data_IF_080027884124
#
_entry.id   IF_080027884124
#
_cell.length_a   1.000
_cell.length_b   1.000
_cell.length_c   1.000
_cell.angle_alpha   90.00
_cell.angle_beta   90.00
_cell.angle_gamma   90.00
#
_symmetry.space_group_name_H-M   'P 1'
#
loop_
_entity.id
_entity.type
_entity.pdbx_description
1 polymer ?
#
# COMPACT_ATOMS: atom_id res chain seq x y z
N UNK A 1 18.57 -64.17 38.75
CA UNK A 1 18.27 -64.40 37.51
C UNK A 1 16.84 -63.30 37.56
N UNK A 2 17.65 -62.84 35.88
CA UNK A 2 16.45 -61.85 35.03
C UNK A 2 15.34 -62.62 34.71
N UNK A 3 14.11 -62.21 34.51
CA UNK A 3 13.41 -61.94 33.56
C UNK A 3 12.25 -60.76 33.95
N UNK A 4 12.09 -59.88 33.12
CA UNK A 4 11.32 -58.64 33.01
C UNK A 4 9.74 -59.71 32.62
N UNK A 5 8.25 -59.32 32.96
CA UNK A 5 6.99 -59.13 33.06
C UNK A 5 6.72 -57.63 32.76
N UNK A 6 6.31 -56.95 31.55
CA UNK A 6 5.86 -55.70 31.17
C UNK A 6 3.82 -55.93 30.93
N UNK A 7 3.56 -54.99 31.06
CA UNK A 7 2.21 -54.92 31.68
C UNK A 7 1.70 -53.31 31.59
N UNK A 8 1.25 -53.06 30.66
CA UNK A 8 0.76 -51.40 30.30
C UNK A 8 -0.48 -50.84 31.22
N UNK A 9 -0.98 -49.74 31.14
CA UNK A 9 -2.52 -48.98 31.04
C UNK A 9 -2.52 -48.87 33.10
N UNK A 10 -3.40 -47.40 32.93
CA UNK A 10 -3.55 -46.38 32.06
C UNK A 10 -3.13 -45.06 32.37
N UNK A 11 -2.46 -44.44 31.82
CA UNK A 11 -2.00 -42.73 32.20
C UNK A 11 -3.09 -42.32 31.33
N UNK A 12 -4.35 -41.51 31.89
CA UNK A 12 -5.27 -40.87 31.02
C UNK A 12 -4.34 -39.31 30.62
N UNK A 13 -3.93 -39.50 29.13
CA UNK A 13 -3.39 -38.07 28.43
C UNK A 13 -4.96 -37.81 28.29
N UNK A 14 -4.73 -36.29 29.73
CA UNK A 14 -5.59 -35.69 29.07
C UNK A 14 -5.01 -34.51 27.51
N UNK A 15 -5.74 -34.99 26.60
CA UNK A 15 -5.23 -33.91 25.26
C UNK A 15 -5.28 -32.54 25.65
N UNK A 16 -4.59 -31.71 25.70
CA UNK A 16 -5.36 -30.37 25.56
C UNK A 16 -5.23 -30.03 24.52
N UNK A 17 -5.80 -30.53 23.64
CA UNK A 17 -5.99 -29.53 22.37
C UNK A 17 -5.59 -28.39 22.13
N UNK A 18 -4.57 -27.49 22.55
CA UNK A 18 -4.04 -26.04 22.35
C UNK A 18 -4.44 -26.23 20.44
N UNK A 19 -5.48 -25.45 20.06
CA UNK A 19 -6.04 -24.98 19.24
C UNK A 19 -4.86 -23.75 19.03
N UNK A 20 -3.78 -23.83 18.14
CA UNK A 20 -2.63 -22.76 17.75
C UNK A 20 -3.98 -22.18 17.27
N UNK A 21 -4.03 -21.36 16.94
CA UNK A 21 -4.91 -20.19 16.44
C UNK A 21 -3.44 -19.95 15.82
N UNK A 22 -3.38 -19.82 14.43
CA UNK A 22 -2.53 -18.54 13.46
C UNK A 22 -3.49 -17.81 13.46
N UNK A 23 -3.11 -16.89 14.63
CA UNK A 23 -3.23 -15.14 14.75
C UNK A 23 -2.22 -15.03 13.85
N UNK A 24 -2.23 -14.02 12.49
CA UNK A 24 -1.48 -13.86 11.93
C UNK A 24 -0.25 -13.09 12.49
N UNK A 25 0.62 -13.06 12.60
CA UNK A 25 1.36 -12.19 13.01
C UNK A 25 1.45 -10.50 12.35
N UNK A 26 0.43 -10.16 14.05
CA UNK A 26 0.92 -8.69 13.26
C UNK A 26 2.73 -8.08 14.05
N UNK A 27 3.10 -8.21 12.61
CA UNK A 27 4.36 -7.82 12.68
C UNK A 27 3.62 -5.79 12.87
N UNK A 28 4.93 -5.71 13.89
CA UNK A 28 4.66 -4.15 14.26
C UNK A 28 5.69 -3.19 13.01
N UNK A 29 4.48 -2.73 11.96
CA UNK A 29 4.74 -1.97 11.29
C UNK A 29 4.60 -0.62 12.16
N UNK A 30 5.88 -0.18 12.70
CA UNK A 30 5.67 1.37 13.10
C UNK A 30 4.72 2.21 12.66
N UNK A 31 3.97 1.86 11.64
CA UNK A 31 3.34 3.27 11.12
C UNK A 31 1.59 2.82 11.33
N UNK A 32 0.91 4.12 11.11
CA UNK A 32 -0.62 4.58 11.39
C UNK A 32 -1.20 4.23 10.36
N UNK A 33 -2.49 3.30 10.75
CA UNK A 33 -3.31 2.60 9.43
C UNK A 33 -4.64 3.24 9.24
N UNK A 34 -5.14 3.69 8.02
CA UNK A 34 -5.76 4.36 7.98
C UNK A 34 -7.02 3.55 7.40
N UNK A 35 -8.26 3.30 8.14
CA UNK A 35 -9.62 2.30 7.63
C UNK A 35 -10.48 3.10 6.82
N UNK A 36 -11.05 2.11 6.44
CA UNK A 36 -12.61 2.20 5.62
C UNK A 36 -13.72 2.13 6.35
N UNK A 37 -14.63 2.79 6.15
CA UNK A 37 -15.71 2.28 7.16
C UNK A 37 -16.21 0.89 7.30
N UNK A 38 -15.72 -0.04 6.26
CA UNK A 38 -15.66 -1.20 6.71
C UNK A 38 -14.63 -2.19 7.44
N UNK A 39 -13.76 -1.08 8.04
CA UNK A 39 -12.62 -1.76 8.26
C UNK A 39 -10.86 -2.21 7.72
N UNK A 40 -11.30 -1.66 6.56
CA UNK A 40 -10.81 -2.22 6.00
C UNK A 40 -9.20 -1.50 5.98
N UNK A 41 -7.84 -1.70 5.71
CA UNK A 41 -6.84 -0.47 5.51
C UNK A 41 -6.64 -0.28 3.90
N UNK A 42 -7.06 1.20 4.09
CA UNK A 42 -7.12 1.75 2.69
C UNK A 42 -6.09 2.52 2.93
N UNK A 43 -5.01 2.79 3.84
CA UNK A 43 -4.15 3.96 4.14
C UNK A 43 -3.42 3.56 4.75
N UNK A 44 -1.93 3.80 4.94
CA UNK A 44 -0.72 3.43 5.62
C UNK A 44 -0.16 4.89 5.97
N UNK A 45 0.58 5.17 6.79
CA UNK A 45 1.45 6.43 6.99
C UNK A 45 2.64 5.59 7.48
N UNK A 46 3.90 5.58 7.22
CA UNK A 46 5.38 5.16 7.51
C UNK A 46 6.35 5.90 7.39
N UNK A 47 7.56 5.51 8.06
CA UNK A 47 8.69 6.25 7.92
C UNK A 47 9.07 7.73 8.06
N UNK A 48 8.15 8.08 8.94
CA UNK A 48 8.25 9.70 8.87
C UNK A 48 9.27 10.59 8.97
N UNK A 49 10.58 10.13 9.26
CA UNK A 49 12.43 10.46 9.08
C UNK A 49 12.85 10.29 7.85
N UNK A 50 11.96 9.90 6.66
CA UNK A 50 12.95 9.10 5.39
C UNK A 50 12.41 9.95 4.07
N UNK A 51 12.96 10.90 3.68
CA UNK A 51 13.13 11.20 2.60
C UNK A 51 13.64 10.48 1.06
N UNK A 52 12.21 10.50 0.69
CA UNK A 52 12.84 9.61 -1.10
C UNK A 52 13.11 10.50 -2.07
N UNK A 53 13.69 9.71 -3.34
CA UNK A 53 13.62 10.32 -4.59
C UNK A 53 13.42 9.21 -5.28
N UNK A 54 12.61 9.68 -6.45
CA UNK A 54 12.17 8.83 -7.66
C UNK A 54 13.44 7.30 -8.21
N UNK A 55 14.09 7.57 -7.61
CA UNK A 55 15.91 6.69 -7.84
C UNK A 55 15.53 5.18 -6.54
N UNK A 56 15.21 5.94 -5.37
CA UNK A 56 14.63 4.97 -4.69
C UNK A 56 13.77 4.23 -4.94
N UNK A 57 12.49 4.41 -5.28
CA UNK A 57 11.40 3.62 -5.99
C UNK A 57 11.87 3.03 -7.25
N UNK A 58 12.40 3.49 -8.37
CA UNK A 58 13.63 2.52 -8.98
C UNK A 58 13.87 1.40 -9.10
N UNK A 59 15.01 1.44 -7.97
CA UNK A 59 15.73 0.28 -7.50
C UNK A 59 14.76 -0.33 -6.66
N UNK A 60 13.34 -0.22 -5.69
CA UNK A 60 12.44 -0.83 -5.05
C UNK A 60 11.47 -1.62 -6.54
N UNK A 61 11.37 -1.35 -7.50
CA UNK A 61 11.11 -2.25 -8.58
C UNK A 61 10.31 -1.16 -9.24
N UNK A 62 10.06 0.07 -9.16
CA UNK A 62 9.16 0.81 -10.25
C UNK A 62 9.70 0.77 -11.87
N UNK A 63 9.08 0.44 -12.17
CA UNK A 63 9.18 0.67 -13.34
C UNK A 63 8.63 1.40 -14.91
N UNK A 64 9.31 1.96 -15.99
CA UNK A 64 8.77 3.06 -16.96
C UNK A 64 8.20 3.96 -16.44
N UNK A 65 8.70 4.75 -14.77
CA UNK A 65 7.75 6.25 -14.36
C UNK A 65 8.02 6.77 -15.63
N UNK A 66 6.76 7.61 -15.42
CA UNK A 66 6.37 8.59 -16.67
C UNK A 66 5.91 9.74 -15.58
N UNK A 67 6.48 11.20 -15.97
CA UNK A 67 6.21 12.17 -15.30
C UNK A 67 4.70 12.32 -15.60
N UNK A 68 3.90 13.25 -14.81
CA UNK A 68 2.70 14.11 -14.75
C UNK A 68 2.39 15.34 -14.36
N UNK A 69 1.95 16.15 -14.50
CA UNK A 69 2.10 17.52 -14.20
C UNK A 69 1.41 17.72 -12.82
N UNK A 70 2.22 17.71 -12.05
CA UNK A 70 2.26 18.01 -10.34
C UNK A 70 1.79 19.21 -10.06
N UNK A 71 1.41 20.51 -11.08
CA UNK A 71 0.69 21.72 -11.11
C UNK A 71 -0.57 21.49 -11.57
N UNK A 72 -1.13 20.34 -11.82
CA UNK A 72 -2.46 20.22 -12.59
C UNK A 72 -3.15 21.05 -11.22
N UNK A 73 -4.36 22.14 -12.48
CA UNK A 73 -5.58 22.52 -11.43
C UNK A 73 -7.31 21.79 -12.46
N UNK A 74 -7.64 21.72 -10.82
CA UNK A 74 -9.41 21.32 -11.41
C UNK A 74 -9.81 22.64 -12.25
N UNK A 75 -10.32 22.05 -13.51
CA UNK A 75 -10.63 22.95 -14.28
C UNK A 75 -12.33 23.93 -13.73
N UNK A 76 -13.08 22.90 -12.96
CA UNK A 76 -14.07 23.63 -12.32
C UNK A 76 -13.68 24.60 -11.16
N UNK A 77 -12.53 24.52 -10.09
CA UNK A 77 -12.85 25.15 -9.29
C UNK A 77 -11.42 25.94 -8.88
N UNK A 78 -10.44 25.85 -9.84
CA UNK A 78 -9.43 26.59 -10.30
C UNK A 78 -8.57 26.11 -8.94
N UNK A 79 -8.51 24.95 -8.29
CA UNK A 79 -7.73 24.80 -7.37
C UNK A 79 -6.37 23.42 -7.62
N UNK A 80 -5.20 23.75 -7.28
CA UNK A 80 -4.35 22.11 -7.56
C UNK A 80 -5.43 20.95 -7.09
N UNK A 81 -5.02 20.08 -8.16
CA UNK A 81 -5.33 18.70 -7.87
C UNK A 81 -4.53 18.01 -6.88
N UNK A 82 -3.12 18.17 -6.99
CA UNK A 82 -1.91 17.93 -6.17
C UNK A 82 -1.24 19.18 -5.16
N UNK A 83 -1.63 19.84 -4.30
CA UNK A 83 -0.87 20.80 -3.63
C UNK A 83 0.77 20.54 -3.41
N UNK A 84 1.18 21.48 -3.53
CA UNK A 84 2.60 21.40 -3.31
C UNK A 84 3.21 20.01 -3.61
N UNK A 85 2.83 19.22 -4.12
CA UNK A 85 3.60 18.18 -4.90
C UNK A 85 4.78 18.56 -6.07
N UNK A 86 5.71 18.21 -5.36
CA UNK A 86 7.07 18.55 -6.32
C UNK A 86 7.31 17.74 -7.68
N UNK A 87 6.78 16.61 -7.79
CA UNK A 87 7.48 15.58 -8.95
C UNK A 87 6.23 14.76 -8.43
N UNK A 88 5.51 14.28 -9.81
CA UNK A 88 4.40 12.94 -9.92
C UNK A 88 5.16 11.88 -10.92
N UNK A 89 5.20 10.73 -10.60
CA UNK A 89 4.97 9.65 -11.96
C UNK A 89 4.33 8.68 -11.95
N UNK A 90 4.00 8.28 -12.86
CA UNK A 90 3.09 6.85 -13.00
C UNK A 90 3.71 5.90 -13.63
N UNK A 91 4.13 4.76 -13.11
CA UNK A 91 4.92 3.60 -13.71
C UNK A 91 3.97 2.29 -13.28
N UNK A 92 4.85 1.20 -13.58
CA UNK A 92 4.25 -0.20 -13.16
C UNK A 92 5.58 -0.85 -12.30
N UNK A 93 4.48 -1.67 -11.59
CA UNK A 93 5.56 -2.74 -10.08
C UNK A 93 4.55 -4.04 -10.50
N UNK A 94 5.80 -5.17 -10.62
CA UNK A 94 5.07 -6.72 -10.70
C UNK A 94 5.10 -7.07 -9.30
N UNK A 95 3.70 -6.54 -8.80
CA UNK A 95 4.05 -7.27 -7.23
C UNK A 95 3.17 -8.69 -7.58
N UNK A 96 3.33 -9.36 -6.27
CA UNK A 96 2.55 -10.80 -5.99
C UNK A 96 0.97 -10.85 -6.83
N UNK A 97 0.40 -9.68 -7.03
CA UNK A 97 -0.56 -9.78 -7.42
C UNK A 97 -0.81 -9.75 -9.15
N UNK A 98 0.24 -9.61 -9.66
CA UNK A 98 0.46 -9.37 -11.08
C UNK A 98 1.17 -7.94 -11.32
N UNK A 99 1.21 -7.57 -12.53
CA UNK A 99 2.09 -6.05 -12.81
C UNK A 99 0.16 -5.52 -12.40
N UNK A 100 0.26 -4.44 -11.76
CA UNK A 100 0.09 -3.27 -11.21
C UNK A 100 0.16 -1.81 -11.44
N UNK A 101 -0.31 -0.72 -11.79
CA UNK A 101 0.20 0.82 -11.95
C UNK A 101 -0.07 1.44 -10.26
N UNK A 102 1.72 2.15 -10.29
CA UNK A 102 1.55 2.65 -9.09
C UNK A 102 1.76 4.31 -9.46
N UNK A 103 1.47 5.40 -8.57
CA UNK A 103 1.53 6.89 -8.86
C UNK A 103 2.42 7.53 -7.39
N UNK A 104 3.47 7.36 -7.90
CA UNK A 104 4.41 8.37 -6.38
C UNK A 104 4.44 9.75 -7.02
N UNK A 105 3.69 10.61 -5.77
CA UNK A 105 3.58 11.69 -5.45
C UNK A 105 5.06 12.22 -4.25
N UNK A 106 5.84 13.02 -4.98
CA UNK A 106 6.93 13.67 -3.87
C UNK A 106 6.70 14.89 -3.75
N UNK A 107 6.69 15.12 -2.38
CA UNK A 107 6.69 16.70 -1.29
C UNK A 107 7.66 16.87 -0.43
N UNK A 108 8.24 18.17 -0.48
CA UNK A 108 9.40 18.61 0.40
C UNK A 108 9.41 17.87 1.75
N UNK A 109 8.62 17.56 2.44
CA UNK A 109 8.69 17.14 3.85
C UNK A 109 7.59 16.18 4.04
N UNK A 110 7.84 15.14 5.10
CA UNK A 110 7.05 13.90 5.77
C UNK A 110 5.47 14.80 6.07
N UNK A 111 5.43 16.25 6.27
CA UNK A 111 4.24 16.67 7.36
C UNK A 111 3.92 17.26 6.24
N UNK A 112 4.02 17.93 4.81
CA UNK A 112 3.71 18.00 3.14
C UNK A 112 2.62 16.80 2.49
N UNK A 113 3.67 16.05 2.94
CA UNK A 113 2.89 14.72 2.59
C UNK A 113 1.25 14.05 3.07
N UNK A 114 1.55 14.09 4.25
CA UNK A 114 0.52 14.24 4.88
C UNK A 114 -0.88 15.73 4.80
N UNK A 115 -0.26 16.58 5.23
CA UNK A 115 -0.77 17.66 4.99
C UNK A 115 -1.89 18.50 3.49
N UNK A 116 -1.15 18.22 2.27
CA UNK A 116 -1.36 18.42 0.93
C UNK A 116 -1.68 17.33 0.29
N UNK A 117 -0.78 16.07 0.94
CA UNK A 117 -0.68 14.97 -0.29
C UNK A 117 -2.06 13.82 0.21
N UNK A 118 -2.28 13.86 1.45
CA UNK A 118 -3.11 12.73 1.89
C UNK A 118 -4.79 13.27 1.61
N UNK A 119 -5.19 14.56 1.51
CA UNK A 119 -6.51 14.67 1.31
C UNK A 119 -6.76 14.84 -0.09
N UNK A 120 -6.24 14.90 -1.25
CA UNK A 120 -6.18 14.64 -2.66
C UNK A 120 -6.04 12.57 -3.11
N UNK A 121 -5.36 12.23 -2.13
CA UNK A 121 -5.37 10.19 -2.06
C UNK A 121 -6.08 9.75 -1.59
N UNK A 122 -6.80 10.42 -0.47
CA UNK A 122 -8.19 10.08 0.04
C UNK A 122 -9.57 10.20 -1.26
N UNK A 123 -9.15 11.29 -1.95
CA UNK A 123 -10.30 11.65 -3.03
C UNK A 123 -10.55 10.40 -3.98
N UNK A 124 -8.98 10.60 -4.51
CA UNK A 124 -8.57 9.58 -5.40
C UNK A 124 -9.13 8.02 -5.53
N UNK A 125 -8.97 7.49 -3.63
CA UNK A 125 -9.54 6.12 -3.96
C UNK A 125 -11.13 6.05 -3.61
N UNK A 126 -11.49 7.11 -3.11
CA UNK A 126 -13.12 7.40 -2.70
C UNK A 126 -14.04 7.21 -4.22
N UNK A 127 -12.88 7.49 -4.84
CA UNK A 127 -13.78 7.54 -5.92
C UNK A 127 -14.27 6.02 -6.52
N UNK A 128 -15.52 5.60 -6.01
CA UNK A 128 -15.53 4.15 -6.31
C UNK A 128 -15.53 3.68 -7.71
N UNK A 129 -15.25 2.08 -7.75
CA UNK A 129 -14.96 1.51 -8.49
C UNK A 129 -15.96 0.24 -9.30
N UNK A 130 -16.36 0.45 -10.83
CA UNK A 130 -17.27 -0.74 -10.84
C UNK A 130 -15.81 -1.62 -11.47
N UNK A 131 -16.00 -2.92 -11.18
CA UNK A 131 -15.15 -3.88 -11.35
C UNK A 131 -15.01 -4.05 -13.43
N UNK A 132 -14.59 -3.79 -13.93
CA UNK A 132 -14.36 -4.15 -15.20
C UNK A 132 -14.03 -2.80 -16.21
N UNK A 133 -14.47 -1.37 -16.16
CA UNK A 133 -14.80 -0.50 -16.99
C UNK A 133 -13.65 0.11 -17.41
N UNK A 134 -12.98 -0.49 -18.68
CA UNK A 134 -12.29 0.59 -19.65
C UNK A 134 -12.70 0.99 -20.36
N UNK A 135 -12.78 2.76 -20.25
CA UNK A 135 -13.70 3.43 -20.98
C UNK A 135 -12.97 3.41 -22.33
N UNK A 136 -13.50 2.95 -23.18
CA UNK A 136 -13.00 3.22 -24.79
C UNK A 136 -13.23 4.43 -24.99
N UNK A 137 -11.95 4.78 -25.90
CA UNK A 137 -12.15 5.94 -26.67
C UNK A 137 -11.69 7.51 -26.29
N UNK A 138 -10.79 7.56 -25.39
CA UNK A 138 -10.46 9.46 -25.60
C UNK A 138 -8.28 8.42 -25.01
N UNK A 139 -7.58 8.63 -26.09
CA UNK A 139 -6.71 8.53 -25.66
C UNK A 139 -5.58 9.27 -24.22
N UNK A 140 -6.19 8.57 -23.14
CA UNK A 140 -5.94 8.98 -22.07
C UNK A 140 -6.29 7.56 -21.33
N UNK A 141 -4.86 7.47 -20.63
CA UNK A 141 -4.56 6.58 -19.54
C UNK A 141 -6.13 6.09 -19.20
N UNK A 142 -6.07 4.55 -19.39
CA UNK A 142 -7.69 3.39 -18.40
C UNK A 142 -7.39 4.00 -17.21
N UNK A 143 -8.26 4.61 -16.34
CA UNK A 143 -7.93 5.05 -15.33
C UNK A 143 -7.72 3.82 -14.38
N UNK A 144 -6.48 3.73 -14.30
CA UNK A 144 -5.90 2.46 -12.79
C UNK A 144 -6.69 2.98 -11.61
N UNK A 145 -7.66 2.64 -11.47
CA UNK A 145 -8.02 2.46 -9.96
C UNK A 145 -7.40 2.78 -8.85
N UNK A 146 -6.77 3.77 -8.44
CA UNK A 146 -6.07 2.99 -7.27
C UNK A 146 -7.03 2.91 -6.04
N UNK A 147 -7.05 1.57 -4.52
CA UNK A 147 -7.51 1.30 -4.01
C UNK A 147 -7.44 1.63 -2.95
N UNK A 148 -6.06 1.94 -2.59
CA UNK A 148 -5.44 2.16 -1.29
C UNK A 148 -4.50 3.54 -1.56
N UNK A 149 -3.45 4.01 -0.85
CA UNK A 149 -2.40 4.45 -0.91
C UNK A 149 -1.25 4.25 0.18
N UNK A 150 -0.14 4.56 0.42
CA UNK A 150 0.94 4.59 1.54
C UNK A 150 1.75 6.30 1.74
N UNK A 151 1.53 6.80 2.47
CA UNK A 151 2.83 7.70 2.72
C UNK A 151 3.58 7.30 3.81
N UNK A 152 5.15 7.00 2.39
CA UNK A 152 5.95 6.71 3.31
C UNK A 152 7.49 8.11 3.20
N UNK A 153 7.04 8.46 4.51
CA UNK A 153 8.18 9.87 4.08
C UNK A 153 7.85 10.83 3.50
N UNK A 154 8.72 11.26 2.66
CA UNK A 154 7.73 12.51 1.88
C UNK A 154 7.43 12.05 0.96
N UNK A 155 6.60 11.00 0.40
CA UNK A 155 6.26 10.28 -0.84
C UNK A 155 4.57 9.81 -0.74
N UNK A 156 3.79 10.36 -1.02
CA UNK A 156 2.59 9.64 -1.10
C UNK A 156 2.28 8.54 -2.31
N UNK A 157 1.97 6.89 -1.91
CA UNK A 157 2.42 6.31 -3.04
C UNK A 157 0.65 5.60 -3.19
N UNK A 158 0.17 6.00 -4.28
CA UNK A 158 -1.46 5.43 -4.97
C UNK A 158 -1.06 4.11 -5.71
N UNK A 159 -1.35 2.82 -4.94
CA UNK A 159 -1.50 1.66 -5.19
C UNK A 159 -2.91 0.80 -6.09
N UNK A 160 -2.88 0.29 -7.00
CA UNK A 160 -4.09 -0.15 -8.05
C UNK A 160 -4.41 -1.11 -7.34
N UNK A 161 -5.66 -1.21 -7.11
CA UNK A 161 -6.51 -2.33 -6.14
C UNK A 161 -7.13 -2.52 -4.86
N UNK A 162 -5.59 -2.66 -4.20
CA UNK A 162 -5.66 -2.78 -3.13
C UNK A 162 -3.90 -2.19 -1.93
N UNK A 163 -3.89 -2.16 -0.78
CA UNK A 163 -2.77 -1.65 -0.61
C UNK A 163 -1.41 -2.39 -0.40
N UNK A 164 -1.65 -3.72 -0.45
CA UNK A 164 -0.39 -4.89 -0.63
C UNK A 164 0.44 -4.17 -1.76
N UNK A 165 0.01 -4.09 -2.76
CA UNK A 165 1.11 -3.15 -3.78
C UNK A 165 1.96 -2.44 -3.59
N UNK A 166 1.13 -1.61 -2.31
CA UNK A 166 2.24 -0.34 -2.02
C UNK A 166 2.82 -0.88 -1.13
N UNK A 167 2.92 -1.68 -0.07
CA UNK A 167 3.17 -2.61 0.97
C UNK A 167 4.47 -3.34 0.62
N UNK A 168 4.32 -3.85 -0.72
CA UNK A 168 5.55 -4.94 -1.45
C UNK A 168 6.69 -3.91 -1.86
N UNK A 169 6.14 -2.99 -2.52
CA UNK A 169 6.69 -1.70 -3.36
C UNK A 169 7.59 -0.77 -2.19
N UNK A 170 7.10 -0.80 -1.48
CA UNK A 170 7.53 -0.03 0.16
C UNK A 170 8.66 -0.51 0.79
N UNK A 171 8.34 -1.54 0.90
CA UNK A 171 9.43 -2.74 1.10
C UNK A 171 10.64 -2.91 0.75
N UNK A 172 10.54 -2.24 -0.53
CA UNK A 172 11.99 -1.91 -1.46
C UNK A 172 13.17 -1.27 -0.80
N UNK A 173 12.53 -0.06 -0.14
CA UNK A 173 12.68 1.25 -0.25
C UNK A 173 14.01 1.40 0.74
N UNK A 174 14.97 0.35 1.07
CA UNK A 174 16.31 -0.07 2.07
C UNK A 174 17.27 0.94 1.22
#
# INVERSE_FOLDING_TARGET
>A
MKSNKFQISAFSFVMILLLVSCGGSEEKSSGSDILSDEGLVIGRIINEESTHVLANYETAGLKKPRSIQADAVDKKTGSPVTPNATEIYVGFYKSTMGPKDVEVRFYATHADAITDGQPPADKTIAVGHEAGGAVKGAGTFAKSSYGAYIISGNVVVLCQVQIEVCDELVAGLE
#
